data_IF_983872795902
#
_entry.id   IF_983872795902
#
_cell.length_a   1.000
_cell.length_b   1.000
_cell.length_c   1.000
_cell.angle_alpha   90.00
_cell.angle_beta   90.00
_cell.angle_gamma   90.00
#
_symmetry.space_group_name_H-M   'P 1'
#
loop_
_entity.id
_entity.type
_entity.pdbx_description
1 polymer ?
#
# COMPACT_ATOMS: atom_id res chain seq x y z
N UNK A 1 24.64 -55.30 -17.71
CA UNK A 1 23.25 -54.99 -17.12
C UNK A 1 23.66 -53.93 -16.48
N UNK A 2 24.11 -52.39 -16.57
CA UNK A 2 24.51 -51.37 -15.44
C UNK A 2 23.52 -50.40 -15.66
N UNK A 3 22.61 -50.46 -15.43
CA UNK A 3 21.17 -49.42 -15.64
C UNK A 3 20.53 -49.43 -13.59
N UNK A 4 21.68 -48.75 -12.72
CA UNK A 4 20.89 -48.44 -11.78
C UNK A 4 22.20 -47.16 -10.42
N UNK A 5 23.20 -46.67 -11.81
CA UNK A 5 23.85 -45.44 -11.04
C UNK A 5 22.94 -44.39 -11.99
N UNK A 6 23.24 -44.38 -12.99
CA UNK A 6 22.66 -43.26 -13.86
C UNK A 6 21.07 -42.40 -13.51
N UNK A 7 20.56 -42.83 -12.65
CA UNK A 7 19.29 -42.28 -12.04
C UNK A 7 19.77 -41.36 -10.67
N UNK A 8 20.92 -41.80 -9.98
CA UNK A 8 20.85 -40.53 -8.83
C UNK A 8 21.57 -39.76 -9.29
N UNK A 9 22.45 -39.73 -10.22
CA UNK A 9 23.55 -38.90 -10.71
C UNK A 9 23.00 -37.59 -11.52
N UNK A 10 21.58 -37.99 -12.54
CA UNK A 10 20.66 -36.94 -12.75
C UNK A 10 19.66 -36.73 -11.93
N UNK A 11 19.05 -36.99 -10.73
CA UNK A 11 18.80 -36.44 -10.06
C UNK A 11 19.63 -35.24 -9.14
N UNK A 12 20.64 -35.65 -9.23
CA UNK A 12 21.60 -34.56 -8.36
C UNK A 12 22.34 -33.63 -9.19
N UNK A 13 21.88 -34.29 -10.56
CA UNK A 13 22.42 -32.49 -11.44
C UNK A 13 21.32 -32.11 -11.77
N UNK A 14 20.18 -32.50 -11.78
CA UNK A 14 18.40 -31.46 -11.82
C UNK A 14 18.35 -31.23 -10.29
N UNK A 15 18.37 -31.21 -9.34
CA UNK A 15 18.37 -30.28 -8.47
C UNK A 15 19.46 -29.63 -7.80
N UNK A 16 20.85 -29.83 -8.27
CA UNK A 16 21.37 -28.81 -8.93
C UNK A 16 21.62 -27.90 -9.41
N UNK A 17 21.07 -28.12 -10.53
CA UNK A 17 20.75 -27.01 -11.47
C UNK A 17 19.41 -26.02 -10.83
N UNK A 18 18.45 -26.94 -10.37
CA UNK A 18 17.14 -25.84 -9.80
C UNK A 18 17.72 -25.13 -8.39
N UNK A 19 18.57 -25.68 -7.67
CA UNK A 19 19.14 -25.12 -6.43
C UNK A 19 19.92 -23.43 -6.94
N UNK A 20 20.78 -23.73 -8.29
CA UNK A 20 21.24 -22.93 -8.69
C UNK A 20 20.73 -21.67 -9.40
N UNK A 21 19.59 -21.91 -10.06
CA UNK A 21 18.82 -21.65 -10.69
C UNK A 21 17.87 -20.55 -9.92
N UNK A 22 17.49 -21.36 -8.39
CA UNK A 22 16.25 -20.74 -7.32
C UNK A 22 16.97 -19.69 -6.92
N UNK A 23 18.85 -20.24 -6.39
CA UNK A 23 19.63 -19.22 -6.03
C UNK A 23 20.04 -18.08 -6.83
N UNK A 24 20.10 -17.98 -8.01
CA UNK A 24 20.52 -16.77 -9.11
C UNK A 24 19.35 -15.81 -9.05
N UNK A 25 18.07 -16.30 -8.78
CA UNK A 25 16.83 -15.57 -9.00
C UNK A 25 17.24 -14.63 -6.93
N UNK A 26 17.52 -15.00 -6.22
CA UNK A 26 17.71 -14.59 -5.15
C UNK A 26 18.49 -12.97 -5.05
N UNK A 27 19.06 -12.78 -6.57
CA UNK A 27 19.96 -11.78 -6.44
C UNK A 27 18.49 -10.34 -6.72
N UNK A 28 17.63 -10.61 -7.62
CA UNK A 28 16.83 -9.65 -7.71
C UNK A 28 15.91 -8.80 -6.80
N UNK A 29 16.05 -9.52 -5.28
CA UNK A 29 14.75 -9.02 -4.21
C UNK A 29 16.14 -7.85 -3.50
N UNK A 30 15.64 -6.56 -4.04
CA UNK A 30 16.15 -5.61 -3.60
C UNK A 30 14.86 -5.31 -2.62
N UNK A 31 14.82 -5.20 -0.89
CA UNK A 31 13.58 -5.16 -0.10
C UNK A 31 13.52 -3.77 -0.70
N UNK A 32 12.16 -3.39 -1.14
CA UNK A 32 11.45 -2.15 -0.77
C UNK A 32 11.42 -1.81 0.21
N UNK A 33 12.34 -0.97 1.37
CA UNK A 33 12.25 -0.70 2.26
C UNK A 33 10.94 0.18 2.39
N UNK A 34 9.93 -0.85 2.77
CA UNK A 34 8.25 -0.61 3.72
C UNK A 34 8.22 0.16 4.99
N UNK A 35 7.03 1.09 4.94
CA UNK A 35 6.85 1.31 6.53
C UNK A 35 7.74 2.73 6.93
N UNK A 36 8.61 2.97 6.22
CA UNK A 36 10.25 4.02 6.27
C UNK A 36 9.44 5.65 5.86
N UNK A 37 9.61 6.74 6.87
CA UNK A 37 8.82 8.07 6.76
C UNK A 37 9.95 8.54 5.35
N UNK A 38 9.55 9.48 4.53
CA UNK A 38 10.53 9.67 3.53
C UNK A 38 11.37 10.93 4.15
N UNK A 39 11.40 10.94 5.02
CA UNK A 39 12.67 11.58 6.03
C UNK A 39 12.87 11.28 7.41
N UNK A 40 13.82 10.82 7.57
CA UNK A 40 14.21 10.64 8.95
C UNK A 40 14.39 11.39 10.11
N UNK A 41 14.63 12.68 9.61
CA UNK A 41 14.27 14.11 10.55
C UNK A 41 12.64 14.60 10.19
N UNK A 42 12.07 13.49 10.13
CA UNK A 42 10.28 14.00 9.62
C UNK A 42 9.99 12.92 11.17
N UNK A 43 10.61 12.36 12.14
CA UNK A 43 9.70 12.52 13.24
C UNK A 43 9.25 13.18 14.26
N UNK A 44 8.21 13.29 14.35
CA UNK A 44 7.21 14.50 14.71
C UNK A 44 7.84 14.77 16.20
N UNK A 45 7.97 15.46 17.28
CA UNK A 45 8.45 15.75 18.53
C UNK A 45 7.42 16.11 19.39
N UNK A 46 7.11 15.30 20.17
CA UNK A 46 5.52 15.65 20.76
C UNK A 46 5.39 16.73 21.83
N UNK A 47 5.21 17.45 21.40
CA UNK A 47 4.59 18.84 21.74
C UNK A 47 3.07 19.10 22.23
N UNK A 48 2.93 19.50 23.36
CA UNK A 48 1.55 19.89 23.69
C UNK A 48 0.93 21.16 23.47
N UNK A 49 0.22 21.26 22.33
CA UNK A 49 -1.16 22.24 22.23
C UNK A 49 -1.88 21.85 21.48
N UNK A 50 -3.62 21.82 21.73
CA UNK A 50 -4.66 21.57 21.54
C UNK A 50 -5.36 21.80 21.12
N UNK A 51 -5.69 22.51 20.22
CA UNK A 51 -6.58 23.52 19.59
C UNK A 51 -7.16 22.77 17.97
N UNK A 52 -8.39 22.18 18.25
CA UNK A 52 -9.35 21.67 17.07
C UNK A 52 -8.70 20.12 16.46
N UNK A 53 -8.94 19.40 17.00
CA UNK A 53 -7.77 17.96 15.77
C UNK A 53 -9.12 17.04 15.92
N UNK A 54 -9.31 17.10 14.04
CA UNK A 54 -10.10 15.56 13.68
C UNK A 54 -9.75 14.56 14.76
N UNK A 55 -8.31 14.21 15.03
CA UNK A 55 -8.35 13.10 16.13
C UNK A 55 -7.92 13.59 17.46
N UNK A 56 -8.80 12.99 18.08
CA UNK A 56 -8.94 13.42 20.18
C UNK A 56 -7.22 13.40 20.16
N UNK A 57 -6.18 14.59 20.84
CA UNK A 57 -5.50 14.43 21.29
C UNK A 57 -3.99 14.00 20.28
N UNK A 58 -4.97 14.06 18.92
CA UNK A 58 -3.66 14.08 17.71
C UNK A 58 -3.19 15.58 17.79
N UNK A 59 -1.84 15.44 16.51
CA UNK A 59 -1.46 17.05 15.78
C UNK A 59 -1.17 16.92 14.44
N UNK A 60 -1.58 18.20 13.88
CA UNK A 60 -1.27 18.16 12.44
C UNK A 60 -0.07 16.79 12.07
N UNK A 61 0.23 16.41 11.12
CA UNK A 61 1.52 15.72 10.78
C UNK A 61 2.52 16.40 10.26
N UNK A 62 3.56 15.71 9.74
CA UNK A 62 4.56 16.71 8.73
C UNK A 62 4.02 16.16 7.20
N UNK A 63 4.25 16.68 6.66
CA UNK A 63 4.70 16.08 4.78
C UNK A 63 5.55 15.09 5.01
N UNK A 64 4.62 14.26 4.30
CA UNK A 64 5.53 12.94 4.21
C UNK A 64 6.12 12.07 5.48
N UNK A 65 5.47 12.78 6.76
CA UNK A 65 5.81 11.58 7.58
C UNK A 65 4.92 10.42 7.71
N UNK A 66 3.85 10.44 6.82
CA UNK A 66 3.19 9.20 6.79
C UNK A 66 3.15 9.04 5.23
N UNK A 67 3.74 7.99 4.45
CA UNK A 67 3.91 8.47 2.90
C UNK A 67 2.77 7.28 2.44
N UNK A 68 2.74 6.42 3.04
CA UNK A 68 1.58 5.18 3.17
C UNK A 68 0.18 5.56 3.18
N UNK A 69 -0.01 6.81 3.85
CA UNK A 69 -1.47 7.37 4.05
C UNK A 69 -2.43 7.54 2.79
N UNK A 70 -3.27 7.28 2.65
CA UNK A 70 -4.21 7.17 1.51
C UNK A 70 -5.33 7.36 2.34
N UNK A 71 -5.86 8.79 0.90
CA UNK A 71 -7.40 9.04 0.99
C UNK A 71 -8.40 8.40 -0.56
N UNK A 72 -8.84 8.06 0.37
CA UNK A 72 -9.86 7.32 -0.63
C UNK A 72 -11.04 8.11 -0.79
N UNK A 73 -11.25 8.15 -2.35
CA UNK A 73 -12.55 8.98 -2.82
C UNK A 73 -14.21 8.39 -3.59
N UNK A 74 -14.47 8.80 -3.35
CA UNK A 74 -15.70 7.72 -3.82
C UNK A 74 -16.67 9.03 -4.79
N UNK A 75 -16.78 8.66 -6.11
CA UNK A 75 -18.05 9.10 -7.15
C UNK A 75 -19.05 7.98 -6.74
N UNK A 76 -20.31 8.62 -6.17
CA UNK A 76 -21.73 8.49 -5.75
C UNK A 76 -22.70 8.06 -6.78
N UNK A 77 -22.60 7.17 -7.41
CA UNK A 77 -23.52 7.36 -8.91
C UNK A 77 -25.16 8.22 -8.59
N UNK A 78 -25.91 8.41 -7.54
CA UNK A 78 -26.39 9.61 -7.10
C UNK A 78 -26.40 10.92 -6.73
N UNK A 79 -25.54 10.93 -5.69
CA UNK A 79 -25.17 11.49 -5.09
C UNK A 79 -23.91 12.53 -5.40
N UNK A 80 -23.23 12.34 -6.65
CA UNK A 80 -22.30 13.14 -7.38
C UNK A 80 -20.60 12.85 -6.63
N UNK A 81 -19.92 13.47 -6.56
CA UNK A 81 -18.63 12.83 -6.08
C UNK A 81 -18.57 13.54 -4.30
N UNK A 82 -18.35 12.40 -3.40
CA UNK A 82 -18.34 12.64 -2.15
C UNK A 82 -17.08 13.30 -1.69
N UNK A 83 -16.03 13.17 -2.38
CA UNK A 83 -14.86 12.94 -2.19
C UNK A 83 -13.95 12.10 -0.95
N UNK A 84 -13.09 12.63 -0.30
CA UNK A 84 -12.55 11.77 0.83
C UNK A 84 -13.77 10.94 2.11
N UNK A 85 -13.67 9.85 1.96
CA UNK A 85 -14.67 8.88 2.65
C UNK A 85 -14.11 7.89 3.78
N UNK A 86 -13.27 6.71 3.00
CA UNK A 86 -12.32 6.16 3.68
C UNK A 86 -10.64 6.65 3.96
N UNK A 87 -9.63 6.39 4.75
CA UNK A 87 -8.61 6.05 4.96
C UNK A 87 -8.00 4.92 4.21
N UNK A 88 -6.98 4.47 3.53
CA UNK A 88 -6.28 3.24 2.66
C UNK A 88 -5.14 3.34 2.94
N UNK A 89 -3.90 2.06 2.88
CA UNK A 89 -2.99 2.40 3.29
C UNK A 89 -1.86 1.71 2.21
N UNK A 90 -1.22 2.12 1.72
CA UNK A 90 -0.19 1.72 0.43
C UNK A 90 0.74 0.71 1.14
N UNK A 91 0.26 -0.80 0.31
CA UNK A 91 1.40 -1.58 0.98
C UNK A 91 2.19 -2.17 -0.52
N UNK A 92 1.58 -1.86 -2.11
CA UNK A 92 2.60 -2.10 -2.71
C UNK A 92 2.27 -1.15 -3.99
N UNK A 93 2.95 -0.19 -4.82
CA UNK A 93 3.08 0.61 -6.09
C UNK A 93 1.77 0.56 -6.52
N UNK A 94 1.28 -0.41 -6.81
CA UNK A 94 -0.56 -0.80 -7.41
C UNK A 94 -1.19 -1.32 -6.15
N UNK A 95 -0.62 -1.75 -5.05
CA UNK A 95 -1.94 -2.00 -4.23
C UNK A 95 -1.94 -1.54 -3.12
N UNK A 96 -3.48 -1.36 -2.67
CA UNK A 96 -3.81 -0.49 -1.34
C UNK A 96 -4.55 -1.68 -0.14
N UNK A 97 -4.65 -1.48 0.87
CA UNK A 97 -4.98 -1.90 1.94
C UNK A 97 -6.59 -0.81 2.37
N UNK A 98 -7.32 -1.27 2.86
CA UNK A 98 -8.71 -0.74 3.21
C UNK A 98 -9.60 -1.65 4.28
N UNK A 99 -10.31 -1.03 4.85
CA UNK A 99 -11.34 -1.91 5.25
C UNK A 99 -12.99 -2.11 4.32
N UNK A 100 -13.10 -3.39 4.43
CA UNK A 100 -14.44 -3.66 3.91
C UNK A 100 -15.62 -3.01 3.89
N UNK A 101 -15.99 -2.69 4.86
CA UNK A 101 -16.82 -1.98 5.71
C UNK A 101 -17.05 -0.50 4.83
N UNK A 102 -15.86 0.19 4.12
CA UNK A 102 -15.65 1.54 3.18
C UNK A 102 -16.06 0.78 1.86
N UNK A 103 -16.41 -0.31 1.33
CA UNK A 103 -16.66 -0.70 -0.07
C UNK A 103 -18.04 -1.43 -0.04
N UNK A 104 -18.48 -2.12 0.73
CA UNK A 104 -19.69 -2.80 1.16
C UNK A 104 -19.74 -2.46 2.44
N UNK A 105 -21.30 -2.17 2.76
CA UNK A 105 -21.92 -2.40 3.92
C UNK A 105 -23.80 -2.03 3.96
N UNK A 106 -24.14 -2.16 5.00
CA UNK A 106 -25.38 -1.90 5.16
C UNK A 106 -25.97 -0.71 4.29
N UNK A 107 -25.74 0.39 4.33
CA UNK A 107 -25.87 1.82 3.59
C UNK A 107 -25.58 1.25 2.37
N UNK A 108 -24.70 0.74 1.65
CA UNK A 108 -24.44 0.75 0.28
C UNK A 108 -23.20 0.10 0.22
N UNK A 109 -23.64 -0.31 -1.33
CA UNK A 109 -22.36 -1.75 -1.90
C UNK A 109 -21.97 -0.81 -3.07
N UNK A 110 -20.45 -0.52 -3.25
CA UNK A 110 -20.49 -0.09 -4.29
C UNK A 110 -18.95 -0.70 -5.05
N UNK A 111 -18.51 -1.76 -5.09
CA UNK A 111 -17.15 -2.74 -5.75
C UNK A 111 -17.03 -2.16 -6.82
N UNK A 112 -17.61 -1.33 -7.57
CA UNK A 112 -16.77 -0.68 -9.07
C UNK A 112 -15.71 0.08 -8.99
N UNK A 113 -14.56 -0.46 -9.20
CA UNK A 113 -13.06 0.29 -8.91
C UNK A 113 -13.45 1.79 -9.46
N UNK A 114 -14.25 1.90 -11.07
CA UNK A 114 -14.19 3.08 -11.95
C UNK A 114 -14.80 4.46 -10.60
N UNK A 115 -15.23 3.77 -9.43
CA UNK A 115 -15.92 4.92 -8.90
C UNK A 115 -15.07 4.89 -7.45
N UNK A 116 -14.11 4.63 -7.42
CA UNK A 116 -12.91 5.17 -6.47
C UNK A 116 -11.54 5.77 -7.32
N UNK A 117 -11.42 6.27 -6.21
CA UNK A 117 -10.25 7.51 -6.14
C UNK A 117 -9.03 6.87 -4.95
N UNK A 118 -8.24 6.69 -5.86
CA UNK A 118 -7.09 6.42 -4.55
C UNK A 118 -6.06 7.58 -4.55
N UNK A 119 -5.98 9.20 -3.53
CA UNK A 119 -5.21 9.86 -3.77
C UNK A 119 -4.38 9.45 -2.42
N UNK A 120 -2.62 9.86 -3.19
CA UNK A 120 -1.39 9.59 -2.13
C UNK A 120 -0.43 10.82 -2.63
N UNK A 121 0.36 10.96 -1.09
CA UNK A 121 1.12 12.21 -0.75
C UNK A 121 0.46 13.37 -0.29
N UNK A 122 -1.00 13.36 -0.23
CA UNK A 122 -1.74 14.37 0.43
C UNK A 122 -1.65 14.62 1.61
N UNK A 123 -1.25 15.43 2.28
CA UNK A 123 -1.33 16.61 3.56
C UNK A 123 -2.30 17.39 4.19
N UNK A 124 -2.41 18.05 3.67
CA UNK A 124 -3.39 18.65 3.52
C UNK A 124 -4.96 19.08 3.25
N UNK A 125 -5.96 18.44 3.93
CA UNK A 125 -7.16 17.87 2.80
C UNK A 125 -7.89 19.60 2.55
N UNK A 126 -7.94 20.44 2.73
CA UNK A 126 -8.04 21.90 2.47
C UNK A 126 -7.08 22.15 1.00
N UNK A 127 -5.97 21.57 1.00
CA UNK A 127 -4.75 22.26 -0.36
C UNK A 127 -4.84 20.83 -1.42
N UNK A 128 -5.96 20.82 -2.40
CA UNK A 128 -6.38 19.57 -3.19
C UNK A 128 -4.44 19.91 -4.10
N UNK A 129 -3.75 19.07 -3.42
CA UNK A 129 -2.45 18.76 -4.21
C UNK A 129 -1.90 17.22 -4.30
N UNK A 130 -2.60 16.60 -4.29
CA UNK A 130 -2.51 15.37 -4.34
C UNK A 130 -2.30 14.46 -5.49
N UNK A 131 -1.71 13.47 -5.35
CA UNK A 131 -1.63 12.59 -6.64
C UNK A 131 -2.46 11.55 -6.80
N UNK A 132 -3.37 11.03 -7.95
CA UNK A 132 -4.61 10.80 -8.20
C UNK A 132 -4.32 9.19 -8.78
N UNK A 133 -4.91 8.06 -8.32
CA UNK A 133 -4.49 6.89 -9.05
C UNK A 133 -6.05 6.27 -9.19
N UNK A 134 -5.76 6.15 -10.03
CA UNK A 134 -7.68 5.07 -10.65
C UNK A 134 -7.45 3.70 -10.25
N UNK A 135 -8.20 3.09 -9.36
CA UNK A 135 -8.35 1.74 -9.01
C UNK A 135 -9.09 1.34 -10.35
N UNK A 136 -8.79 0.25 -11.13
CA UNK A 136 -8.96 -0.33 -12.75
C UNK A 136 -9.15 -1.65 -11.85
#
# INVERSE_FOLDING_TARGET
MAVKWYSGVVYTVIVFYVVLNILEESQAYSPRECGVPLRRHNRQPRERSASQLRIIKGRESKRGAWPWQVSLQLLHPNYGLIGHWCGGVLIHPLWLLTTAHCIHNELFNLPVPALWTAVLGEWDRAEQKGAYLPLS
#
